data_IF_649499907713
#
_entry.id   IF_649499907713
#
_cell.length_a   1.000
_cell.length_b   1.000
_cell.length_c   1.000
_cell.angle_alpha   90.00
_cell.angle_beta   90.00
_cell.angle_gamma   90.00
#
_symmetry.space_group_name_H-M   'P 1'
#
loop_
_entity.id
_entity.type
_entity.pdbx_description
1 polymer ?
2 polymer ?
3 non-polymer ?
4 non-polymer ?
5 non-polymer ?
6 water ?
#
# COMPACT_ATOMS: atom_id res chain seq x y z
N UNK A 1 -13.92 -3.83 19.13
CA UNK A 1 -15.13 -3.62 18.36
C UNK A 1 -15.96 -2.43 18.83
N UNK A 2 -15.31 -1.24 18.91
CA UNK A 2 -15.97 -0.02 19.32
C UNK A 2 -17.07 0.36 18.33
N UNK A 3 -16.91 -0.08 17.07
CA UNK A 3 -17.91 0.16 16.05
C UNK A 3 -18.98 -0.91 15.93
N UNK A 4 -18.96 -1.88 16.85
CA UNK A 4 -19.87 -2.99 16.75
C UNK A 4 -21.35 -2.64 16.84
N UNK A 5 -21.66 -1.52 17.49
CA UNK A 5 -23.04 -1.09 17.61
C UNK A 5 -23.55 -0.22 16.47
N UNK A 6 -22.68 0.17 15.52
CA UNK A 6 -23.07 1.04 14.43
C UNK A 6 -23.40 0.24 13.19
N UNK A 7 -24.51 0.62 12.54
CA UNK A 7 -24.88 0.01 11.28
C UNK A 7 -23.75 0.06 10.25
N UNK A 8 -23.63 -0.99 9.47
CA UNK A 8 -22.70 -1.02 8.36
C UNK A 8 -22.84 0.22 7.48
N UNK A 9 -24.07 0.54 7.08
CA UNK A 9 -24.25 1.63 6.13
C UNK A 9 -23.85 2.94 6.76
N UNK A 10 -24.07 3.10 8.06
CA UNK A 10 -23.69 4.31 8.78
C UNK A 10 -22.18 4.46 8.90
N UNK A 11 -21.49 3.33 9.06
CA UNK A 11 -20.05 3.33 9.07
C UNK A 11 -19.49 3.78 7.73
N UNK A 12 -20.06 3.28 6.63
CA UNK A 12 -19.60 3.68 5.31
C UNK A 12 -19.89 5.16 5.07
N UNK A 13 -21.08 5.60 5.47
CA UNK A 13 -21.44 7.00 5.35
C UNK A 13 -20.45 7.89 6.09
N UNK A 14 -20.15 7.51 7.34
CA UNK A 14 -19.23 8.31 8.15
C UNK A 14 -17.81 8.21 7.64
N UNK A 15 -17.41 7.08 7.05
CA UNK A 15 -16.10 7.05 6.41
C UNK A 15 -15.98 8.09 5.29
N UNK A 16 -17.05 8.25 4.51
CA UNK A 16 -17.05 9.23 3.44
C UNK A 16 -16.97 10.65 4.00
N UNK A 17 -17.71 10.91 5.07
CA UNK A 17 -17.63 12.20 5.75
C UNK A 17 -16.22 12.47 6.29
N UNK A 18 -15.63 11.46 6.93
CA UNK A 18 -14.30 11.57 7.47
C UNK A 18 -13.28 11.89 6.37
N UNK A 19 -13.45 11.24 5.21
CA UNK A 19 -12.60 11.53 4.06
C UNK A 19 -12.73 13.01 3.66
N UNK A 20 -13.96 13.51 3.59
CA UNK A 20 -14.17 14.91 3.23
C UNK A 20 -13.53 15.89 4.22
N UNK A 21 -13.53 15.49 5.48
CA UNK A 21 -12.96 16.26 6.58
C UNK A 21 -11.47 16.02 6.78
N UNK A 22 -10.86 15.16 5.96
CA UNK A 22 -9.46 14.78 6.11
C UNK A 22 -9.14 14.23 7.49
N UNK A 23 -10.08 13.43 7.99
CA UNK A 23 -9.96 12.77 9.29
C UNK A 23 -9.68 11.30 9.03
N UNK A 24 -8.46 10.99 8.59
CA UNK A 24 -8.18 9.66 8.08
C UNK A 24 -8.14 8.56 9.16
N UNK A 25 -7.73 8.90 10.37
CA UNK A 25 -7.77 7.95 11.46
C UNK A 25 -9.21 7.54 11.75
N UNK A 26 -10.13 8.51 11.79
CA UNK A 26 -11.53 8.17 11.95
C UNK A 26 -12.03 7.34 10.77
N UNK A 27 -11.64 7.73 9.56
CA UNK A 27 -12.05 7.03 8.35
C UNK A 27 -11.66 5.56 8.44
N UNK A 28 -10.41 5.33 8.88
CA UNK A 28 -9.90 3.98 8.97
C UNK A 28 -10.67 3.18 10.02
N UNK A 29 -10.94 3.80 11.17
CA UNK A 29 -11.71 3.15 12.22
C UNK A 29 -13.12 2.78 11.74
N UNK A 30 -13.77 3.70 11.01
CA UNK A 30 -15.08 3.39 10.47
C UNK A 30 -14.99 2.22 9.49
N UNK A 31 -13.99 2.25 8.61
CA UNK A 31 -13.89 1.17 7.62
C UNK A 31 -13.50 -0.18 8.24
N UNK A 32 -12.67 -0.19 9.29
CA UNK A 32 -12.42 -1.40 10.06
C UNK A 32 -13.73 -1.95 10.60
N UNK A 33 -14.54 -1.06 11.18
CA UNK A 33 -15.82 -1.49 11.67
C UNK A 33 -16.71 -2.09 10.59
N UNK A 34 -16.68 -1.47 9.41
CA UNK A 34 -17.46 -2.00 8.30
C UNK A 34 -16.97 -3.38 7.86
N UNK A 35 -15.66 -3.56 7.77
CA UNK A 35 -15.11 -4.86 7.42
C UNK A 35 -15.55 -5.91 8.43
N UNK A 36 -15.48 -5.55 9.72
CA UNK A 36 -15.79 -6.50 10.77
C UNK A 36 -17.25 -6.91 10.84
N UNK A 37 -18.12 -6.26 10.06
CA UNK A 37 -19.47 -6.75 9.89
C UNK A 37 -19.54 -8.10 9.19
N UNK A 38 -18.48 -8.44 8.48
CA UNK A 38 -18.33 -9.76 7.93
C UNK A 38 -18.81 -9.93 6.50
N UNK A 39 -19.43 -8.89 5.92
CA UNK A 39 -19.87 -8.94 4.55
C UNK A 39 -18.67 -8.59 3.68
N UNK A 40 -18.68 -9.09 2.45
CA UNK A 40 -17.68 -8.64 1.49
C UNK A 40 -17.86 -7.14 1.18
N UNK A 41 -16.82 -6.50 0.64
CA UNK A 41 -16.82 -5.08 0.31
C UNK A 41 -16.99 -4.88 -1.19
N UNK A 42 -17.79 -3.87 -1.55
CA UNK A 42 -17.89 -3.41 -2.91
C UNK A 42 -16.59 -2.74 -3.34
N UNK A 43 -16.50 -2.45 -4.64
CA UNK A 43 -15.34 -1.74 -5.12
C UNK A 43 -15.13 -0.38 -4.44
N UNK A 44 -16.21 0.40 -4.31
CA UNK A 44 -16.11 1.69 -3.68
C UNK A 44 -15.66 1.52 -2.21
N UNK A 45 -16.22 0.53 -1.53
CA UNK A 45 -15.88 0.30 -0.14
C UNK A 45 -14.42 -0.14 0.03
N UNK A 46 -13.94 -1.03 -0.84
CA UNK A 46 -12.54 -1.42 -0.84
C UNK A 46 -11.64 -0.18 -0.96
N UNK A 47 -12.03 0.73 -1.84
CA UNK A 47 -11.23 1.93 -2.03
C UNK A 47 -11.27 2.85 -0.82
N UNK A 48 -12.41 2.93 -0.12
CA UNK A 48 -12.47 3.68 1.11
C UNK A 48 -11.52 3.09 2.15
N UNK A 49 -11.51 1.75 2.27
CA UNK A 49 -10.63 1.07 3.22
C UNK A 49 -9.17 1.43 2.90
N UNK A 50 -8.82 1.30 1.61
CA UNK A 50 -7.45 1.54 1.19
C UNK A 50 -7.05 2.99 1.41
N UNK A 51 -7.89 3.94 1.00
CA UNK A 51 -7.53 5.34 1.14
C UNK A 51 -7.28 5.68 2.61
N UNK A 52 -8.15 5.17 3.48
CA UNK A 52 -8.07 5.49 4.89
C UNK A 52 -6.73 5.05 5.46
N UNK A 53 -6.43 3.75 5.29
CA UNK A 53 -5.23 3.22 5.91
C UNK A 53 -3.97 3.75 5.24
N UNK A 54 -4.02 3.94 3.92
CA UNK A 54 -2.84 4.46 3.24
C UNK A 54 -2.46 5.87 3.73
N UNK A 55 -3.47 6.68 4.01
CA UNK A 55 -3.24 8.02 4.51
C UNK A 55 -2.70 7.94 5.94
N UNK A 56 -3.27 7.06 6.77
CA UNK A 56 -2.75 6.94 8.13
C UNK A 56 -1.29 6.48 8.10
N UNK A 57 -1.01 5.38 7.40
CA UNK A 57 0.33 4.84 7.45
C UNK A 57 1.29 5.76 6.70
N UNK A 58 0.79 6.47 5.68
CA UNK A 58 1.64 7.42 4.99
C UNK A 58 2.18 8.51 5.89
N UNK A 59 1.32 9.01 6.78
CA UNK A 59 1.78 9.99 7.75
C UNK A 59 2.79 9.40 8.71
N UNK A 60 2.55 8.15 9.13
CA UNK A 60 3.47 7.50 10.05
C UNK A 60 4.84 7.26 9.41
N UNK A 61 4.82 6.83 8.14
CA UNK A 61 6.05 6.57 7.41
C UNK A 61 6.84 7.87 7.26
N UNK A 62 6.17 8.97 6.92
CA UNK A 62 6.88 10.21 6.77
C UNK A 62 7.52 10.61 8.10
N UNK A 63 6.79 10.47 9.19
CA UNK A 63 7.33 10.82 10.51
C UNK A 63 8.50 9.93 10.87
N UNK A 64 8.35 8.63 10.62
CA UNK A 64 9.43 7.69 10.86
C UNK A 64 10.70 8.06 10.11
N UNK A 65 10.54 8.47 8.85
CA UNK A 65 11.71 8.83 8.07
C UNK A 65 12.40 10.07 8.66
N UNK A 66 11.62 11.04 9.13
CA UNK A 66 12.20 12.22 9.75
C UNK A 66 13.05 11.81 10.95
N UNK A 67 12.44 10.98 11.81
CA UNK A 67 13.07 10.58 13.06
C UNK A 67 14.28 9.68 12.83
N UNK A 68 14.16 8.77 11.86
CA UNK A 68 15.27 7.90 11.50
C UNK A 68 16.47 8.71 11.00
N UNK A 69 16.22 9.77 10.22
CA UNK A 69 17.29 10.61 9.71
C UNK A 69 18.02 11.33 10.84
N UNK A 70 17.24 11.84 11.81
CA UNK A 70 17.83 12.48 12.98
C UNK A 70 18.66 11.49 13.78
N UNK A 71 18.13 10.28 13.93
CA UNK A 71 18.82 9.24 14.67
C UNK A 71 20.13 8.86 13.99
N UNK A 72 20.11 8.72 12.66
CA UNK A 72 21.32 8.37 11.92
C UNK A 72 22.38 9.46 12.07
N UNK A 73 21.96 10.73 11.97
CA UNK A 73 22.87 11.84 12.21
C UNK A 73 23.48 11.84 13.61
N UNK A 74 22.68 11.49 14.61
CA UNK A 74 23.15 11.34 15.99
C UNK A 74 24.25 10.29 16.15
N UNK A 75 24.27 9.30 15.25
CA UNK A 75 25.20 8.18 15.35
C UNK A 75 26.46 8.32 14.50
N UNK A 76 26.68 9.52 13.95
CA UNK A 76 27.89 9.81 13.19
C UNK A 76 29.09 10.13 14.11
N UNK A 78 31.36 12.88 14.85
CA UNK A 78 31.55 13.74 16.01
C UNK A 78 30.27 14.34 16.58
N UNK A 79 29.17 13.55 16.54
CA UNK A 79 27.89 14.00 17.05
C UNK A 79 27.86 13.94 18.57
N UNK A 80 27.32 14.99 19.19
CA UNK A 80 27.22 15.08 20.64
C UNK A 80 26.19 14.07 21.13
N UNK A 81 26.49 13.38 22.25
CA UNK A 81 25.56 12.48 22.90
C UNK A 81 24.34 13.24 23.42
N UNK A 82 23.14 12.81 22.99
CA UNK A 82 21.92 13.46 23.41
C UNK A 82 21.01 12.56 24.25
N UNK A 83 21.49 11.35 24.53
CA UNK A 83 20.72 10.41 25.31
C UNK A 83 19.75 9.58 24.47
N UNK A 84 18.83 8.85 25.13
CA UNK A 84 18.03 7.85 24.45
C UNK A 84 16.80 8.38 23.73
N UNK A 85 16.52 9.69 23.83
CA UNK A 85 15.21 10.18 23.45
C UNK A 85 14.89 10.04 21.96
N UNK A 86 15.85 10.28 21.08
CA UNK A 86 15.59 10.15 19.65
C UNK A 86 15.22 8.70 19.32
N UNK A 87 16.02 7.76 19.81
CA UNK A 87 15.73 6.35 19.60
C UNK A 87 14.37 5.98 20.19
N UNK A 88 14.10 6.42 21.42
CA UNK A 88 12.84 6.09 22.06
C UNK A 88 11.67 6.57 21.21
N UNK A 89 11.74 7.80 20.71
CA UNK A 89 10.60 8.37 20.02
C UNK A 89 10.46 7.76 18.63
N UNK A 90 11.59 7.51 17.95
CA UNK A 90 11.55 6.76 16.70
C UNK A 90 10.87 5.39 16.92
N UNK A 91 11.25 4.72 18.00
CA UNK A 91 10.66 3.43 18.33
C UNK A 91 9.16 3.53 18.61
N UNK A 92 8.74 4.63 19.25
CA UNK A 92 7.32 4.83 19.53
C UNK A 92 6.55 4.90 18.23
N UNK A 93 7.02 5.76 17.34
CA UNK A 93 6.36 5.94 16.04
C UNK A 93 6.38 4.62 15.26
N UNK A 94 7.53 3.97 15.29
CA UNK A 94 7.70 2.71 14.58
C UNK A 94 6.68 1.68 15.05
N UNK A 95 6.51 1.58 16.37
CA UNK A 95 5.61 0.60 16.95
C UNK A 95 4.17 0.90 16.53
N UNK A 96 3.82 2.19 16.50
CA UNK A 96 2.49 2.58 16.10
C UNK A 96 2.27 2.23 14.62
N UNK A 97 3.26 2.52 13.77
CA UNK A 97 3.20 2.16 12.35
C UNK A 97 3.01 0.66 12.18
N UNK A 98 3.80 -0.14 12.90
CA UNK A 98 3.70 -1.59 12.83
C UNK A 98 2.31 -2.03 13.27
N UNK A 99 1.77 -1.38 14.30
CA UNK A 99 0.44 -1.72 14.74
C UNK A 99 -0.64 -1.49 13.70
N UNK A 100 -0.55 -0.39 12.98
CA UNK A 100 -1.48 -0.12 11.89
C UNK A 100 -1.33 -1.14 10.77
N UNK A 101 -0.09 -1.46 10.39
CA UNK A 101 0.12 -2.48 9.39
C UNK A 101 -0.46 -3.83 9.82
N UNK A 102 -0.23 -4.19 11.09
CA UNK A 102 -0.74 -5.45 11.62
C UNK A 102 -2.27 -5.46 11.60
N UNK A 103 -2.88 -4.30 11.87
CA UNK A 103 -4.32 -4.22 11.87
C UNK A 103 -4.87 -4.49 10.47
N UNK A 104 -4.27 -3.83 9.47
CA UNK A 104 -4.71 -4.02 8.08
C UNK A 104 -4.50 -5.48 7.66
N UNK A 105 -3.31 -6.01 7.94
CA UNK A 105 -3.02 -7.39 7.58
C UNK A 105 -4.02 -8.33 8.23
N UNK A 106 -4.38 -8.01 9.47
CA UNK A 106 -5.36 -8.81 10.19
C UNK A 106 -6.73 -8.81 9.51
N UNK A 107 -7.17 -7.66 9.03
CA UNK A 107 -8.44 -7.58 8.29
C UNK A 107 -8.38 -8.42 7.02
N UNK A 108 -7.23 -8.34 6.34
CA UNK A 108 -7.07 -9.06 5.09
C UNK A 108 -7.11 -10.56 5.37
N UNK A 109 -6.48 -10.99 6.46
CA UNK A 109 -6.41 -12.40 6.80
C UNK A 109 -7.71 -12.92 7.43
N UNK A 110 -8.53 -12.03 8.00
CA UNK A 110 -9.71 -12.44 8.75
C UNK A 110 -10.85 -11.47 8.41
N UNK A 111 -11.48 -11.61 7.23
CA UNK A 111 -11.37 -12.72 6.30
C UNK A 111 -11.49 -12.21 4.87
N UNK A 112 -10.98 -11.00 4.59
CA UNK A 112 -11.23 -10.42 3.29
C UNK A 112 -10.69 -11.25 2.13
N UNK A 113 -9.45 -11.69 2.22
CA UNK A 113 -8.83 -12.39 1.10
C UNK A 113 -9.55 -13.71 0.84
N UNK A 114 -9.77 -14.49 1.88
CA UNK A 114 -10.34 -15.82 1.65
C UNK A 114 -11.72 -15.77 1.03
N UNK A 115 -12.48 -14.69 1.29
CA UNK A 115 -13.83 -14.57 0.74
C UNK A 115 -13.85 -13.92 -0.65
N UNK A 116 -12.69 -13.39 -1.11
CA UNK A 116 -12.57 -12.68 -2.38
C UNK A 116 -12.29 -13.64 -3.54
N UNK A 117 -13.29 -13.85 -4.36
CA UNK A 117 -13.20 -14.78 -5.48
C UNK A 117 -13.10 -14.12 -6.84
N UNK A 118 -13.58 -12.90 -6.96
CA UNK A 118 -13.49 -12.22 -8.22
C UNK A 118 -12.05 -11.70 -8.30
N UNK A 119 -11.54 -11.64 -9.52
CA UNK A 119 -10.17 -11.22 -9.70
C UNK A 119 -9.98 -9.79 -9.19
N UNK A 120 -10.97 -8.92 -9.40
CA UNK A 120 -10.84 -7.52 -9.03
C UNK A 120 -10.66 -7.41 -7.51
N UNK A 121 -11.45 -8.17 -6.75
CA UNK A 121 -11.34 -8.07 -5.32
C UNK A 121 -10.07 -8.75 -4.82
N UNK A 122 -9.80 -9.96 -5.32
CA UNK A 122 -8.69 -10.73 -4.81
C UNK A 122 -7.36 -10.03 -5.08
N UNK A 123 -7.20 -9.50 -6.31
CA UNK A 123 -5.98 -8.77 -6.64
C UNK A 123 -5.84 -7.53 -5.73
N UNK A 124 -6.94 -6.81 -5.55
CA UNK A 124 -6.90 -5.61 -4.72
C UNK A 124 -6.39 -5.93 -3.32
N UNK A 125 -6.92 -7.00 -2.71
CA UNK A 125 -6.54 -7.33 -1.36
C UNK A 125 -5.12 -7.87 -1.26
N UNK A 126 -4.70 -8.66 -2.26
CA UNK A 126 -3.34 -9.17 -2.28
C UNK A 126 -2.32 -8.04 -2.49
N UNK A 127 -2.67 -7.07 -3.33
CA UNK A 127 -1.85 -5.87 -3.46
C UNK A 127 -1.71 -5.15 -2.12
N UNK A 128 -2.85 -4.96 -1.42
CA UNK A 128 -2.79 -4.38 -0.09
C UNK A 128 -1.87 -5.18 0.82
N UNK A 129 -1.98 -6.51 0.80
CA UNK A 129 -1.14 -7.33 1.63
C UNK A 129 0.33 -7.11 1.34
N UNK A 130 0.68 -7.07 0.05
CA UNK A 130 2.06 -6.79 -0.31
C UNK A 130 2.53 -5.42 0.18
N UNK A 131 1.67 -4.42 0.02
CA UNK A 131 2.00 -3.06 0.42
C UNK A 131 2.25 -2.94 1.91
N UNK A 132 1.41 -3.57 2.74
CA UNK A 132 1.58 -3.40 4.18
C UNK A 132 2.77 -4.21 4.69
N UNK A 133 3.05 -5.37 4.09
CA UNK A 133 4.31 -6.02 4.38
C UNK A 133 5.51 -5.18 3.92
N UNK A 134 5.39 -4.50 2.78
CA UNK A 134 6.43 -3.61 2.33
C UNK A 134 6.69 -2.50 3.36
N UNK A 135 5.62 -1.93 3.90
CA UNK A 135 5.79 -0.90 4.91
C UNK A 135 6.46 -1.47 6.17
N UNK A 136 6.08 -2.69 6.58
CA UNK A 136 6.78 -3.35 7.67
C UNK A 136 8.25 -3.56 7.34
N UNK A 137 8.55 -3.87 6.07
CA UNK A 137 9.93 -4.11 5.67
C UNK A 137 10.76 -2.84 5.72
N UNK A 138 10.14 -1.69 5.47
CA UNK A 138 10.88 -0.43 5.47
C UNK A 138 11.50 -0.16 6.84
N UNK A 139 10.86 -0.65 7.92
CA UNK A 139 11.34 -0.36 9.25
C UNK A 139 11.99 -1.56 9.93
N UNK A 140 12.01 -2.71 9.25
CA UNK A 140 12.54 -3.93 9.81
C UNK A 140 14.06 -3.97 9.71
N UNK A 141 14.67 -4.50 10.78
CA UNK A 141 16.12 -4.67 10.90
C UNK A 141 16.50 -5.96 11.61
N UNK A 142 15.50 -6.70 12.07
CA UNK A 142 15.72 -7.76 13.03
C UNK A 142 15.95 -9.08 12.30
N UNK A 143 15.83 -10.17 13.06
CA UNK A 143 16.03 -11.50 12.50
C UNK A 143 14.91 -11.85 11.51
N UNK A 144 13.96 -10.93 11.34
CA UNK A 144 12.75 -11.14 10.56
C UNK A 144 12.56 -10.21 9.36
N UNK A 145 13.51 -9.31 9.07
CA UNK A 145 13.40 -8.51 7.85
C UNK A 145 13.27 -9.45 6.66
N UNK A 146 14.03 -10.54 6.62
CA UNK A 146 13.97 -11.44 5.48
C UNK A 146 12.58 -12.04 5.32
N UNK A 147 11.97 -12.46 6.43
CA UNK A 147 10.68 -13.14 6.35
C UNK A 147 9.63 -12.11 5.95
N UNK A 148 9.76 -10.87 6.43
CA UNK A 148 8.80 -9.84 6.07
C UNK A 148 8.87 -9.54 4.57
N UNK A 149 10.09 -9.39 4.04
CA UNK A 149 10.33 -9.20 2.63
C UNK A 149 9.71 -10.34 1.84
N UNK A 150 9.92 -11.59 2.29
CA UNK A 150 9.36 -12.71 1.57
C UNK A 150 7.83 -12.69 1.59
N UNK A 151 7.23 -12.28 2.71
CA UNK A 151 5.78 -12.18 2.78
C UNK A 151 5.25 -11.15 1.79
N UNK A 152 5.91 -10.00 1.69
CA UNK A 152 5.51 -9.01 0.70
C UNK A 152 5.60 -9.57 -0.72
N UNK A 153 6.76 -10.16 -1.02
CA UNK A 153 7.01 -10.72 -2.33
C UNK A 153 5.92 -11.72 -2.70
N UNK A 154 5.60 -12.61 -1.77
CA UNK A 154 4.66 -13.68 -2.03
C UNK A 154 3.27 -13.14 -2.34
N UNK A 155 2.86 -12.12 -1.58
CA UNK A 155 1.55 -11.54 -1.81
C UNK A 155 1.51 -10.85 -3.18
N UNK A 156 2.52 -10.01 -3.46
CA UNK A 156 2.61 -9.36 -4.74
C UNK A 156 2.61 -10.37 -5.88
N UNK A 157 3.36 -11.45 -5.72
CA UNK A 157 3.48 -12.42 -6.81
C UNK A 157 2.13 -13.09 -7.08
N UNK A 158 1.43 -13.48 -6.02
CA UNK A 158 0.11 -14.09 -6.21
C UNK A 158 -0.83 -13.12 -6.92
N UNK A 159 -0.78 -11.85 -6.52
CA UNK A 159 -1.59 -10.81 -7.15
C UNK A 159 -1.24 -10.67 -8.63
N UNK A 160 0.06 -10.64 -8.91
CA UNK A 160 0.52 -10.52 -10.28
C UNK A 160 0.03 -11.66 -11.14
N UNK A 161 0.12 -12.88 -10.59
CA UNK A 161 -0.25 -14.02 -11.41
C UNK A 161 -1.73 -13.95 -11.79
N UNK A 162 -2.58 -13.60 -10.82
CA UNK A 162 -4.01 -13.46 -11.09
C UNK A 162 -4.28 -12.31 -12.05
N UNK A 163 -3.63 -11.16 -11.83
CA UNK A 163 -3.89 -10.00 -12.67
C UNK A 163 -3.53 -10.27 -14.13
N UNK A 164 -2.43 -10.98 -14.36
CA UNK A 164 -2.00 -11.25 -15.71
C UNK A 164 -2.98 -12.19 -16.40
N UNK A 165 -3.53 -13.15 -15.66
CA UNK A 165 -4.47 -14.09 -16.24
C UNK A 165 -5.85 -13.48 -16.49
N UNK A 166 -6.28 -12.60 -15.57
CA UNK A 166 -7.68 -12.23 -15.48
C UNK A 166 -8.05 -10.80 -15.82
N UNK A 167 -7.07 -9.90 -15.91
CA UNK A 167 -7.35 -8.50 -16.16
C UNK A 167 -6.60 -8.02 -17.40
N UNK A 168 -7.13 -7.00 -18.12
CA UNK A 168 -6.43 -6.42 -19.26
C UNK A 168 -5.22 -5.64 -18.74
N UNK A 169 -4.20 -5.44 -19.60
CA UNK A 169 -2.97 -4.76 -19.20
C UNK A 169 -3.17 -3.31 -18.78
N UNK A 170 -4.31 -2.71 -19.15
CA UNK A 170 -4.60 -1.34 -18.76
C UNK A 170 -5.40 -1.24 -17.47
N UNK A 171 -5.86 -2.36 -16.91
CA UNK A 171 -6.67 -2.26 -15.70
C UNK A 171 -5.91 -1.49 -14.61
N UNK A 172 -6.48 -0.41 -14.00
CA UNK A 172 -5.76 0.38 -13.03
C UNK A 172 -5.22 -0.37 -11.82
N UNK A 173 -5.94 -1.40 -11.37
CA UNK A 173 -5.46 -2.19 -10.26
C UNK A 173 -4.25 -3.03 -10.71
N UNK A 174 -4.32 -3.63 -11.89
CA UNK A 174 -3.16 -4.34 -12.43
C UNK A 174 -1.96 -3.41 -12.55
N UNK A 175 -2.17 -2.19 -13.08
CA UNK A 175 -1.11 -1.21 -13.23
C UNK A 175 -0.53 -0.78 -11.89
N UNK A 176 -1.42 -0.50 -10.94
CA UNK A 176 -1.00 -0.06 -9.63
C UNK A 176 -0.22 -1.13 -8.86
N UNK A 177 -0.69 -2.37 -8.99
CA UNK A 177 0.02 -3.51 -8.43
C UNK A 177 1.43 -3.61 -8.99
N UNK A 178 1.54 -3.52 -10.31
CA UNK A 178 2.85 -3.57 -10.95
C UNK A 178 3.75 -2.41 -10.52
N UNK A 179 3.15 -1.21 -10.41
CA UNK A 179 3.90 -0.07 -9.92
C UNK A 179 4.46 -0.37 -8.52
N UNK A 180 3.60 -0.80 -7.61
CA UNK A 180 4.03 -1.00 -6.23
C UNK A 180 5.02 -2.15 -6.11
N UNK A 181 4.80 -3.23 -6.88
CA UNK A 181 5.74 -4.33 -6.86
C UNK A 181 7.10 -3.87 -7.41
N UNK A 182 7.10 -3.00 -8.44
CA UNK A 182 8.36 -2.46 -8.95
C UNK A 182 9.06 -1.65 -7.85
N UNK A 183 8.31 -0.87 -7.07
CA UNK A 183 8.91 -0.15 -5.95
C UNK A 183 9.49 -1.11 -4.93
N UNK A 184 8.75 -2.17 -4.61
CA UNK A 184 9.29 -3.21 -3.75
C UNK A 184 10.64 -3.70 -4.28
N UNK A 185 10.71 -3.99 -5.57
CA UNK A 185 11.96 -4.52 -6.10
C UNK A 185 13.09 -3.52 -5.95
N UNK A 186 12.81 -2.24 -6.26
CA UNK A 186 13.87 -1.24 -6.24
C UNK A 186 14.29 -0.84 -4.83
N UNK A 187 13.29 -0.62 -3.97
CA UNK A 187 13.53 0.02 -2.69
C UNK A 187 13.75 -0.98 -1.56
N UNK A 188 13.16 -2.18 -1.69
CA UNK A 188 13.19 -3.15 -0.60
C UNK A 188 14.07 -4.35 -0.88
N UNK A 189 13.92 -4.92 -2.08
CA UNK A 189 14.55 -6.19 -2.41
C UNK A 189 15.92 -6.06 -3.07
N UNK A 190 16.43 -4.83 -3.22
CA UNK A 190 17.75 -4.63 -3.81
C UNK A 190 17.83 -5.25 -5.20
N UNK A 191 16.76 -5.06 -5.98
CA UNK A 191 16.64 -5.63 -7.31
C UNK A 191 16.24 -4.56 -8.32
N UNK A 192 17.08 -3.52 -8.54
CA UNK A 192 16.68 -2.42 -9.42
C UNK A 192 16.45 -2.87 -10.85
N UNK A 193 17.20 -3.87 -11.33
CA UNK A 193 17.01 -4.31 -12.71
C UNK A 193 15.63 -4.98 -12.84
N UNK A 194 15.20 -5.76 -11.84
CA UNK A 194 13.86 -6.34 -11.85
C UNK A 194 12.79 -5.24 -11.86
N UNK A 195 13.02 -4.22 -11.04
CA UNK A 195 12.11 -3.09 -10.97
C UNK A 195 11.94 -2.40 -12.33
N UNK A 196 13.09 -2.13 -12.96
CA UNK A 196 13.08 -1.44 -14.25
C UNK A 196 12.38 -2.28 -15.32
N UNK A 197 12.70 -3.57 -15.36
CA UNK A 197 12.10 -4.47 -16.32
C UNK A 197 10.58 -4.52 -16.15
N UNK A 198 10.15 -4.69 -14.88
CA UNK A 198 8.72 -4.79 -14.63
C UNK A 198 8.03 -3.50 -15.05
N UNK A 199 8.59 -2.35 -14.67
CA UNK A 199 7.96 -1.09 -15.03
C UNK A 199 7.87 -0.88 -16.54
N UNK A 200 8.94 -1.21 -17.26
CA UNK A 200 9.00 -1.06 -18.71
C UNK A 200 7.99 -1.98 -19.40
N UNK A 201 7.98 -3.26 -19.03
CA UNK A 201 7.07 -4.21 -19.64
C UNK A 201 5.62 -3.81 -19.37
N UNK A 202 5.35 -3.43 -18.13
CA UNK A 202 4.00 -3.04 -17.75
C UNK A 202 3.56 -1.84 -18.59
N UNK A 203 4.42 -0.81 -18.67
CA UNK A 203 4.08 0.39 -19.43
C UNK A 203 3.78 0.08 -20.88
N UNK A 204 4.68 -0.70 -21.49
CA UNK A 204 4.55 -1.02 -22.91
C UNK A 204 3.30 -1.85 -23.22
N UNK A 205 2.98 -2.82 -22.38
CA UNK A 205 1.82 -3.64 -22.65
C UNK A 205 0.55 -2.81 -22.46
N UNK A 206 0.54 -1.90 -21.49
CA UNK A 206 -0.57 -1.00 -21.33
C UNK A 206 -0.73 -0.05 -22.53
N UNK A 207 0.39 0.52 -22.98
CA UNK A 207 0.35 1.42 -24.14
C UNK A 207 -0.38 0.75 -25.31
N UNK A 208 -0.06 -0.52 -25.53
CA UNK A 208 -0.59 -1.28 -26.65
C UNK A 208 -2.07 -1.64 -26.52
N UNK A 209 -2.63 -1.48 -25.32
CA UNK A 209 -4.04 -1.75 -25.08
C UNK A 209 -4.91 -0.52 -24.90
N UNK A 210 -4.31 0.68 -24.91
CA UNK A 210 -5.08 1.89 -24.70
C UNK A 210 -6.18 2.08 -25.75
N UNK A 211 -5.95 1.58 -26.96
CA UNK A 211 -6.87 1.79 -28.06
C UNK A 211 -8.24 1.18 -27.78
N UNK A 212 -8.33 0.21 -26.85
CA UNK A 212 -9.56 -0.48 -26.55
C UNK A 212 -10.47 0.29 -25.59
N UNK A 213 -9.95 1.40 -25.02
CA UNK A 213 -10.56 2.06 -23.89
C UNK A 213 -11.40 3.27 -24.28
N UNK A 214 -12.41 3.52 -23.46
CA UNK A 214 -13.16 4.76 -23.48
C UNK A 214 -12.27 5.92 -23.03
N UNK A 215 -12.74 7.14 -23.27
CA UNK A 215 -12.02 8.33 -22.84
C UNK A 215 -11.76 8.29 -21.34
N UNK A 216 -12.75 7.89 -20.55
CA UNK A 216 -12.61 7.93 -19.11
C UNK A 216 -11.71 6.81 -18.59
N UNK A 217 -11.80 5.61 -19.18
CA UNK A 217 -10.88 4.54 -18.79
C UNK A 217 -9.45 4.88 -19.23
N UNK A 218 -9.31 5.45 -20.43
CA UNK A 218 -8.03 5.95 -20.87
C UNK A 218 -7.39 6.87 -19.82
N UNK A 219 -8.18 7.79 -19.27
CA UNK A 219 -7.65 8.72 -18.30
C UNK A 219 -7.17 7.98 -17.05
N UNK A 220 -7.95 6.99 -16.59
CA UNK A 220 -7.59 6.23 -15.41
C UNK A 220 -6.27 5.47 -15.63
N UNK A 221 -6.15 4.78 -16.76
CA UNK A 221 -4.95 3.99 -17.01
C UNK A 221 -3.71 4.85 -17.21
N UNK A 222 -3.86 5.95 -17.98
CA UNK A 222 -2.71 6.77 -18.29
C UNK A 222 -2.17 7.47 -17.04
N UNK A 223 -3.03 7.75 -16.06
CA UNK A 223 -2.56 8.33 -14.82
C UNK A 223 -1.52 7.41 -14.17
N UNK A 224 -1.81 6.12 -14.05
CA UNK A 224 -0.85 5.23 -13.42
C UNK A 224 0.34 4.96 -14.31
N UNK A 225 0.12 4.91 -15.62
CA UNK A 225 1.23 4.71 -16.54
C UNK A 225 2.27 5.82 -16.38
N UNK A 226 1.80 7.04 -16.11
CA UNK A 226 2.72 8.15 -15.95
C UNK A 226 3.60 7.92 -14.73
N UNK A 227 3.06 7.28 -13.68
CA UNK A 227 3.86 7.00 -12.50
C UNK A 227 4.95 5.97 -12.80
N UNK A 228 4.62 4.95 -13.58
CA UNK A 228 5.64 4.02 -14.04
C UNK A 228 6.76 4.76 -14.76
N UNK A 229 6.36 5.66 -15.67
CA UNK A 229 7.31 6.47 -16.40
C UNK A 229 8.15 7.35 -15.48
N UNK A 230 7.52 7.95 -14.47
CA UNK A 230 8.29 8.76 -13.53
C UNK A 230 9.38 7.96 -12.83
N UNK A 231 9.03 6.74 -12.40
CA UNK A 231 10.02 5.87 -11.77
C UNK A 231 11.10 5.48 -12.77
N UNK A 232 10.72 5.12 -14.00
CA UNK A 232 11.74 4.77 -14.98
C UNK A 232 12.72 5.91 -15.20
N UNK A 233 12.20 7.15 -15.23
CA UNK A 233 13.04 8.33 -15.38
C UNK A 233 13.98 8.56 -14.19
N UNK A 234 13.48 8.24 -12.99
CA UNK A 234 14.28 8.36 -11.78
C UNK A 234 15.35 7.28 -11.74
N UNK A 235 15.00 6.09 -12.22
CA UNK A 235 15.82 4.90 -12.04
C UNK A 235 16.86 4.70 -13.14
N UNK A 236 16.67 5.37 -14.28
CA UNK A 236 17.55 5.19 -15.43
C UNK A 236 18.14 6.55 -15.90
N UNK B 1 16.00 10.68 -3.87
CA UNK B 1 14.58 10.92 -4.09
C UNK B 1 13.82 9.59 -4.18
N UNK B 2 12.65 9.53 -3.54
CA UNK B 2 11.95 8.29 -3.35
C UNK B 2 11.16 7.90 -4.59
N UNK B 3 11.10 6.61 -4.83
CA UNK B 3 10.23 6.10 -5.88
C UNK B 3 8.78 6.42 -5.58
N UNK B 4 7.99 6.52 -6.64
CA UNK B 4 6.57 6.78 -6.58
C UNK B 4 5.78 5.48 -6.55
N UNK B 5 4.94 5.34 -5.54
CA UNK B 5 3.98 4.26 -5.48
C UNK B 5 2.58 4.78 -5.78
N UNK B 6 1.58 3.91 -5.67
CA UNK B 6 0.26 4.28 -6.13
C UNK B 6 -0.28 5.44 -5.31
N UNK B 7 -1.10 6.28 -5.96
CA UNK B 7 -1.72 7.40 -5.30
C UNK B 7 -2.88 6.92 -4.45
N UNK B 8 -3.24 7.81 -3.54
CA UNK B 8 -4.18 7.46 -2.52
C UNK B 8 -5.47 8.27 -2.68
N UNK B 9 -6.31 7.85 -3.63
CA UNK B 9 -7.53 8.56 -4.00
C UNK B 9 -8.64 7.65 -4.61
X LIG C 1 8.72 8.30 23.37
X LIG D 1 11.24 -1.50 16.89
X LIG E 1 -27.44 -3.94 10.41
X LIG F 1 21.71 -3.22 -16.03
X LIG G 1 -12.74 2.38 -8.17
X LIG G 1 -4.16 1.45 -6.80
X LIG G 1 -8.01 4.13 -8.89
X LIG G 1 -5.51 3.39 -8.22
X LIG G 1 -8.54 4.16 -7.52
X LIG G 1 -10.04 3.94 -7.48
X LIG G 1 -10.72 3.90 -8.83
X LIG G 1 -14.43 0.82 -7.46
X LIG G 1 -4.38 1.30 -8.16
X LIG G 1 -5.08 2.25 -8.86
X LIG G 1 -8.48 2.95 -9.65
X LIG G 1 -10.00 2.96 -9.80
X LIG G 1 -5.26 3.58 -6.88
X LIG G 1 -14.27 3.09 -6.55
X LIG G 1 -3.42 0.46 -6.00
X LIG G 1 -4.57 2.62 -6.19
X LIG G 1 -6.44 4.59 -9.08
X LIG G 1 -6.24 5.85 -8.42
X LIG G 1 -6.14 4.49 -10.48
X LIG G 1 -12.23 3.67 -8.63
X LIG G 1 -13.78 2.20 -7.33
#
# INVERSE_FOLDING_TARGET
GAMGSMERASLIQKAKLAEQAERYEDMAAFMKGAVEKGEELSCEERNLLSVAYKNVVGGQRAAWRVLSSIEQKSNEEGSEEKGPEVREYREKVETELQGVCDTVLGLLDSHLIKEAGDAESRVFYLKMKGDYYRYLAEVATGDDKKRIIDSARSAYQEAMDISKKEMPPTNPIRLGLALNFSVFHYEIANSPEEAISLAKTTFDEAMADLHTLSEDSYKDSTLIMQLLRDNLTLWT
QRSTSTPNV
CL CL
MG MG
MG MG
MG MG
JOL N2 C2 N1 C5 C6 C7 C8 C11 C15 C14 C13 C12 C4 O4 C1 C3 S1 O2 O3 C9 C10
#
